data_IF_231215492134
#
_entry.id   IF_231215492134
#
_cell.length_a   1.000
_cell.length_b   1.000
_cell.length_c   1.000
_cell.angle_alpha   90.00
_cell.angle_beta   90.00
_cell.angle_gamma   90.00
#
_symmetry.space_group_name_H-M   'P 1'
#
loop_
_entity.id
_entity.type
_entity.pdbx_description
1 polymer ?
#
# COMPACT_ATOMS: atom_id res chain seq x y z
N UNK A 1 23.45 -2.77 -20.92
CA UNK A 1 22.53 -2.92 -19.82
C UNK A 1 21.10 -3.58 -19.91
N UNK A 2 20.60 -4.88 -19.13
CA UNK A 2 20.01 -5.89 -18.87
C UNK A 2 18.68 -5.12 -18.92
N UNK A 3 17.50 -5.01 -19.89
CA UNK A 3 16.13 -5.01 -19.21
C UNK A 3 15.99 -6.12 -18.23
N UNK A 4 15.52 -5.14 -17.38
CA UNK A 4 15.29 -6.40 -15.95
C UNK A 4 13.73 -6.76 -16.33
N UNK A 5 13.63 -8.22 -16.27
CA UNK A 5 12.21 -9.10 -17.17
C UNK A 5 11.09 -8.43 -16.06
N UNK A 6 10.18 -7.97 -16.55
CA UNK A 6 9.16 -7.28 -15.60
C UNK A 6 9.13 -8.19 -13.82
N UNK A 7 9.00 -9.75 -14.21
CA UNK A 7 9.26 -9.78 -12.84
C UNK A 7 10.48 -9.87 -11.28
N UNK A 8 11.48 -9.36 -12.22
CA UNK A 8 12.47 -8.94 -11.56
C UNK A 8 11.99 -7.12 -11.35
N UNK A 9 11.81 -6.57 -11.91
CA UNK A 9 11.74 -5.52 -11.71
C UNK A 9 10.24 -4.80 -10.10
N UNK A 10 9.50 -5.65 -10.52
CA UNK A 10 8.61 -6.04 -9.69
C UNK A 10 8.92 -6.46 -8.26
N UNK A 11 10.04 -7.46 -8.15
CA UNK A 11 10.39 -8.17 -7.32
C UNK A 11 11.24 -6.31 -6.19
N UNK A 12 12.46 -5.86 -6.95
CA UNK A 12 13.33 -4.94 -6.38
C UNK A 12 12.36 -3.55 -6.01
N UNK A 13 11.57 -3.08 -6.70
CA UNK A 13 9.97 -2.13 -6.27
C UNK A 13 9.56 -2.90 -4.39
N UNK A 14 9.49 -4.00 -4.70
CA UNK A 14 8.98 -4.39 -3.33
C UNK A 14 9.70 -4.86 -2.47
N UNK A 15 11.19 -5.34 -2.54
CA UNK A 15 12.05 -5.33 -1.49
C UNK A 15 12.59 -3.78 -1.07
N UNK A 16 12.81 -2.98 -1.77
CA UNK A 16 12.99 -1.68 -1.46
C UNK A 16 11.94 -1.17 -0.96
N UNK A 17 10.28 -0.99 -1.21
CA UNK A 17 9.60 -0.66 -0.23
C UNK A 17 9.44 -0.96 0.75
N UNK A 18 9.08 -2.41 0.90
CA UNK A 18 9.63 -3.09 2.40
C UNK A 18 10.72 -2.40 3.43
N UNK A 19 12.16 -2.61 2.95
CA UNK A 19 13.17 -1.73 3.19
C UNK A 19 12.65 -0.24 3.70
N UNK A 20 11.95 0.88 2.63
CA UNK A 20 11.96 1.69 3.36
C UNK A 20 10.82 1.72 4.30
N UNK A 21 9.35 0.76 4.11
CA UNK A 21 8.55 0.80 5.28
C UNK A 21 8.94 0.85 6.27
N UNK A 22 9.89 0.12 6.63
CA UNK A 22 10.79 -0.56 7.76
C UNK A 22 11.10 0.87 8.22
N UNK A 23 12.12 1.41 7.42
CA UNK A 23 12.92 2.41 7.89
C UNK A 23 12.34 3.70 7.98
N UNK A 24 11.48 4.25 7.20
CA UNK A 24 10.90 5.19 7.61
C UNK A 24 9.38 5.31 8.06
N UNK A 25 8.80 4.49 8.34
CA UNK A 25 7.49 4.27 8.88
C UNK A 25 7.60 3.28 10.27
N UNK A 26 9.12 2.66 10.49
CA UNK A 26 9.61 2.58 11.54
C UNK A 26 8.83 0.98 12.02
N UNK A 27 8.24 0.29 10.74
CA UNK A 27 7.20 -0.74 11.17
C UNK A 27 8.21 -2.36 11.77
N UNK A 28 7.90 -2.79 12.58
CA UNK A 28 9.02 -3.94 13.28
C UNK A 28 8.30 -5.32 12.71
N UNK A 29 9.29 -6.52 12.68
CA UNK A 29 8.13 -7.44 11.90
C UNK A 29 7.31 -7.14 10.70
N UNK A 30 7.48 -6.06 10.03
CA UNK A 30 7.06 -6.15 8.95
C UNK A 30 6.45 -7.21 7.61
N UNK A 31 5.79 -7.80 7.03
CA UNK A 31 5.60 -8.69 6.06
C UNK A 31 4.35 -7.97 5.15
N UNK A 32 4.89 -8.61 3.73
CA UNK A 32 4.31 -8.03 2.22
C UNK A 32 3.43 -8.86 2.56
N UNK A 33 2.14 -8.37 2.63
CA UNK A 33 0.59 -9.46 1.38
C UNK A 33 0.83 -8.66 -0.33
N UNK A 34 0.50 -9.76 -0.97
CA UNK A 34 0.43 -9.25 -1.69
C UNK A 34 -0.78 -9.58 -2.65
N UNK A 35 -1.67 -9.11 -3.63
CA UNK A 35 -2.69 -9.66 -4.45
C UNK A 35 -2.92 -11.01 -4.70
N UNK A 36 -3.96 -11.91 -4.76
CA UNK A 36 -4.75 -13.15 -4.86
C UNK A 36 -3.62 -14.53 -3.93
N UNK A 37 -2.64 -13.97 -3.60
CA UNK A 37 -1.38 -15.49 -2.87
C UNK A 37 -1.62 -14.39 -1.59
N UNK A 38 -1.44 -13.71 -1.08
CA UNK A 38 -1.74 -13.02 0.34
C UNK A 38 -2.27 -13.41 1.13
N UNK A 39 -3.41 -13.81 1.00
CA UNK A 39 -4.72 -14.14 2.02
C UNK A 39 -3.88 -15.70 2.66
N UNK A 40 -2.86 -16.08 3.30
CA UNK A 40 -2.49 -17.12 3.98
C UNK A 40 -2.27 -16.61 5.21
N UNK A 41 -2.75 -14.97 5.76
CA UNK A 41 -3.09 -14.82 6.95
C UNK A 41 -4.35 -14.83 7.51
N UNK A 42 -5.14 -15.97 8.42
CA UNK A 42 -6.24 -16.00 8.53
C UNK A 42 -6.98 -15.18 9.79
N UNK A 43 -6.09 -14.63 10.59
CA UNK A 43 -6.34 -12.96 10.87
C UNK A 43 -7.21 -12.16 10.15
N UNK A 44 -6.32 -11.49 9.32
CA UNK A 44 -6.93 -10.61 8.43
C UNK A 44 -8.23 -11.10 7.26
N UNK A 45 -8.18 -12.02 7.19
CA UNK A 45 -9.41 -12.94 6.70
C UNK A 45 -10.41 -12.50 7.24
N UNK A 46 -10.55 -13.12 8.79
CA UNK A 46 -11.41 -13.34 9.33
C UNK A 46 -12.29 -11.67 10.12
N UNK A 47 -11.19 -10.49 9.83
CA UNK A 47 -10.79 -9.15 10.25
C UNK A 47 -11.95 -8.81 8.90
N UNK A 48 -11.97 -8.89 7.31
CA UNK A 48 -12.45 -8.64 6.10
C UNK A 48 -13.85 -9.46 6.58
N UNK A 49 -13.99 -10.62 6.73
CA UNK A 49 -15.22 -10.71 6.74
C UNK A 49 -15.77 -10.34 7.70
N UNK A 50 -15.58 -9.89 8.63
CA UNK A 50 -16.57 -9.36 10.15
C UNK A 50 -16.78 -8.16 9.81
N UNK A 51 -15.81 -6.90 9.02
CA UNK A 51 -16.18 -5.93 8.48
C UNK A 51 -16.73 -6.22 7.07
N UNK A 52 -17.40 -6.81 6.61
CA UNK A 52 -18.13 -6.82 5.36
C UNK A 52 -19.96 -7.10 5.92
N UNK A 53 -19.48 -8.20 7.03
CA UNK A 53 -20.76 -8.74 7.50
C UNK A 53 -21.40 -7.63 8.76
N UNK A 54 -20.73 -6.65 9.17
CA UNK A 54 -20.84 -5.42 9.65
C UNK A 54 -21.18 -4.41 8.59
N UNK A 55 -21.30 -4.62 7.72
CA UNK A 55 -21.57 -3.39 6.48
C UNK A 55 -20.39 -1.82 6.81
N UNK A 56 -19.15 -2.19 7.33
CA UNK A 56 -17.91 -1.58 7.15
C UNK A 56 -17.38 -1.28 5.97
N UNK A 57 -17.56 -1.92 5.12
CA UNK A 57 -17.06 -1.88 3.64
C UNK A 57 -17.90 -3.04 2.71
N UNK A 58 -18.31 -2.85 1.81
CA UNK A 58 -18.76 -3.17 0.56
C UNK A 58 -17.99 -4.38 0.09
N UNK A 59 -18.77 -5.32 -0.48
CA UNK A 59 -17.46 -6.05 -1.35
C UNK A 59 -16.25 -5.61 -2.12
N UNK A 60 -17.15 -4.89 -2.96
CA UNK A 60 -16.21 -3.90 -4.04
C UNK A 60 -15.49 -3.09 -3.41
N UNK A 61 -15.36 -2.14 -1.91
CA UNK A 61 -14.11 -1.85 -1.33
C UNK A 61 -13.17 -2.56 -0.99
N UNK A 62 -13.83 -4.06 -0.58
CA UNK A 62 -12.87 -5.14 -0.82
C UNK A 62 -11.86 -5.68 -1.64
N UNK A 63 -12.92 -5.74 -2.50
CA UNK A 63 -12.36 -5.68 -4.30
C UNK A 63 -11.13 -4.82 -4.26
N UNK A 64 -11.30 -3.59 -4.43
CA UNK A 64 -10.56 -2.43 -4.99
C UNK A 64 -9.60 -2.27 -3.35
N UNK A 65 -9.34 -2.90 -2.27
CA UNK A 65 -8.03 -2.88 -1.77
C UNK A 65 -7.09 -4.10 -2.17
N UNK A 66 -7.71 -4.91 -2.29
CA UNK A 66 -7.20 -5.96 -3.27
C UNK A 66 -6.06 -5.64 -4.43
N UNK A 67 -6.97 -4.64 -5.09
CA UNK A 67 -6.27 -4.33 -6.45
C UNK A 67 -4.90 -3.08 -5.79
N UNK A 68 -4.45 -2.79 -4.55
CA UNK A 68 -3.31 -2.26 -4.36
C UNK A 68 -2.29 -2.84 -4.37
N UNK A 69 -1.26 -2.23 -5.05
CA UNK A 69 0.04 -2.82 -5.66
C UNK A 69 0.51 -4.01 -4.46
N UNK A 70 0.61 -2.87 -2.83
CA UNK A 70 1.14 -3.46 -2.12
C UNK A 70 0.54 -3.10 -0.94
N UNK A 71 0.26 -4.31 0.31
CA UNK A 71 0.42 -3.98 1.57
C UNK A 71 0.88 -4.70 2.37
N UNK A 72 1.41 -4.11 3.23
CA UNK A 72 2.40 -4.27 3.97
C UNK A 72 1.77 -4.35 5.98
N UNK A 73 1.90 -5.25 6.51
CA UNK A 73 1.44 -5.39 7.89
C UNK A 73 2.34 -5.91 8.61
N UNK A 74 2.42 -4.97 9.77
CA UNK A 74 3.53 -5.19 11.27
C UNK A 74 2.53 -6.22 12.37
N UNK A 75 3.52 -6.59 12.98
CA UNK A 75 2.89 -7.18 13.82
C UNK A 75 2.38 -6.21 15.51
N UNK A 76 2.58 -5.18 15.54
CA UNK A 76 1.91 -4.08 16.24
C UNK A 76 0.08 -3.41 15.27
N UNK A 77 -0.13 -4.11 14.64
CA UNK A 77 -1.48 -3.87 13.97
C UNK A 77 -1.33 -2.57 13.62
N UNK A 78 -0.28 -1.92 12.76
CA UNK A 78 0.24 -1.13 11.35
C UNK A 78 0.20 -1.28 10.80
N UNK A 79 -0.56 -0.54 9.52
CA UNK A 79 -0.27 -1.52 7.94
C UNK A 79 0.03 0.24 7.30
N UNK A 80 0.49 -0.14 6.16
CA UNK A 80 0.99 0.55 4.85
C UNK A 80 0.00 0.13 3.94
N UNK A 81 -0.84 0.79 2.83
CA UNK A 81 -1.30 0.90 1.77
C UNK A 81 -0.73 1.40 0.33
N UNK A 82 0.09 1.01 -0.40
CA UNK A 82 0.96 0.80 -1.10
C UNK A 82 0.52 1.12 -2.94
N UNK A 83 0.53 2.29 -3.02
CA UNK A 83 0.48 2.23 -5.16
C UNK A 83 2.19 2.93 -5.30
N UNK A 84 2.39 1.84 -6.36
CA UNK A 84 3.21 2.32 -7.40
C UNK A 84 2.98 2.67 -8.60
N UNK A 85 3.58 3.76 -9.31
CA UNK A 85 3.40 4.66 -10.28
C UNK A 85 4.68 5.38 -10.62
N UNK A 86 5.31 4.92 -12.20
CA UNK A 86 6.03 5.89 -12.23
C UNK A 86 6.26 7.22 -12.17
N UNK A 87 4.92 8.04 -12.70
CA UNK A 87 4.80 9.41 -12.83
C UNK A 87 3.77 9.20 -11.77
N UNK A 88 3.75 9.28 -10.09
CA UNK A 88 2.80 9.87 -9.10
C UNK A 88 1.79 10.87 -9.88
N UNK A 89 0.68 10.63 -10.05
CA UNK A 89 -0.58 11.48 -10.36
C UNK A 89 -1.90 11.61 -9.66
N UNK A 90 -2.43 12.46 -9.09
CA UNK A 90 -3.66 12.53 -8.49
C UNK A 90 -4.42 11.04 -8.39
N UNK A 91 -4.78 10.15 -9.31
CA UNK A 91 -5.18 9.02 -9.52
C UNK A 91 -4.81 8.41 -8.73
N UNK A 92 -3.28 8.03 -8.45
CA UNK A 92 -2.63 7.30 -7.65
C UNK A 92 -2.80 8.20 -6.15
N UNK A 93 -2.77 8.99 -6.08
CA UNK A 93 -2.90 9.53 -4.77
C UNK A 93 -4.19 9.16 -3.89
N UNK A 94 -5.00 9.57 -4.42
CA UNK A 94 -6.74 9.35 -4.14
C UNK A 94 -6.81 7.45 -4.38
N UNK A 95 -6.00 6.73 -4.92
CA UNK A 95 -6.17 5.09 -4.93
C UNK A 95 -5.55 4.65 -3.61
N UNK A 96 -4.68 5.52 -2.84
CA UNK A 96 -3.33 4.87 -2.01
C UNK A 96 -4.52 5.39 -0.84
N UNK A 97 -4.97 6.77 -0.97
CA UNK A 97 -5.78 7.02 0.34
C UNK A 97 -7.16 6.15 0.75
N UNK A 98 -7.93 6.26 -0.34
CA UNK A 98 -9.05 5.30 -0.40
C UNK A 98 -8.89 4.23 0.00
N UNK A 99 -8.18 3.16 -0.30
CA UNK A 99 -7.50 2.04 -0.08
C UNK A 99 -7.20 1.75 1.06
N UNK A 100 -5.83 2.74 1.53
CA UNK A 100 -6.00 2.69 3.02
C UNK A 100 -7.17 2.74 3.81
N UNK A 101 -8.22 3.68 3.72
CA UNK A 101 -9.36 4.08 4.69
C UNK A 101 -10.11 2.50 4.63
N UNK A 102 -10.19 1.50 3.34
CA UNK A 102 -10.80 0.59 3.60
C UNK A 102 -9.94 -0.50 4.48
N UNK A 103 -8.77 -0.62 4.10
CA UNK A 103 -7.52 -1.37 5.32
C UNK A 103 -7.80 -0.56 6.71
N UNK A 104 -8.39 0.50 7.12
CA UNK A 104 -8.27 0.97 8.62
C UNK A 104 -9.90 0.94 9.30
N UNK A 105 -10.31 0.57 8.11
CA UNK A 105 -11.85 -0.23 8.73
C UNK A 105 -12.23 -1.28 8.58
N UNK A 106 -11.65 -2.30 8.43
CA UNK A 106 -11.16 -3.62 8.28
C UNK A 106 -10.14 -3.75 9.79
N UNK A 107 -9.38 -3.17 10.08
CA UNK A 107 -8.58 -3.80 11.01
C UNK A 107 -8.38 -3.03 12.31
N UNK A 108 -9.02 -1.87 12.24
CA UNK A 108 -9.12 -0.71 13.33
C UNK A 108 -7.78 -0.50 13.77
N UNK A 109 -6.52 -0.57 12.92
CA UNK A 109 -5.52 -0.28 13.24
C UNK A 109 -4.57 0.93 12.36
N UNK A 110 -3.96 1.72 12.61
CA UNK A 110 -3.14 2.85 12.33
C UNK A 110 -2.71 2.43 10.61
N UNK A 111 -3.16 2.78 9.88
CA UNK A 111 -2.99 2.46 8.48
C UNK A 111 -2.29 3.75 7.55
N UNK A 112 -1.20 3.49 7.15
CA UNK A 112 -0.24 4.59 5.92
C UNK A 112 -0.98 4.82 5.03
N UNK A 113 -1.36 5.10 3.86
CA UNK A 113 -1.54 5.46 2.43
C UNK A 113 -0.20 6.05 2.11
N UNK A 114 0.53 5.19 0.91
CA UNK A 114 2.16 5.41 0.50
C UNK A 114 1.72 5.61 -1.27
N UNK A 115 2.14 6.56 -1.73
CA UNK A 115 2.67 6.29 -2.99
C UNK A 115 3.88 6.09 -3.49
N UNK A 116 4.43 5.22 -4.12
CA UNK A 116 5.77 4.66 -4.61
C UNK A 116 6.37 5.13 -5.90
N UNK A 117 6.77 6.62 -6.27
CA UNK A 117 7.13 6.86 -7.85
C UNK A 117 8.15 7.09 -8.08
N UNK A 118 8.51 7.25 -9.03
CA UNK A 118 10.22 7.27 -10.12
C UNK A 118 10.17 8.95 -9.70
N UNK A 119 9.42 9.61 -9.93
CA UNK A 119 9.18 11.23 -10.04
C UNK A 119 8.34 11.94 -9.33
N UNK A 120 8.18 12.57 -8.91
CA UNK A 120 7.31 13.57 -8.13
C UNK A 120 7.39 15.16 -8.41
N UNK A 121 6.59 16.03 -8.95
CA UNK A 121 7.10 17.73 -8.92
C UNK A 121 6.33 18.05 -7.63
N UNK A 122 6.47 19.20 -7.34
CA UNK A 122 6.36 19.79 -6.04
C UNK A 122 4.53 20.33 -6.12
N UNK A 123 4.05 20.15 -7.62
CA UNK A 123 2.61 20.47 -7.18
C UNK A 123 1.91 18.61 -6.77
N UNK A 124 2.48 17.67 -7.03
CA UNK A 124 1.63 16.25 -6.36
C UNK A 124 2.27 16.19 -5.42
N UNK A 125 3.83 16.55 -4.74
CA UNK A 125 4.18 16.23 -3.60
C UNK A 125 3.36 16.98 -2.36
N UNK A 126 3.16 18.73 -2.79
CA UNK A 126 2.27 19.05 -2.19
C UNK A 126 0.19 18.31 -1.51
N UNK A 127 0.20 18.25 -2.76
CA UNK A 127 -1.30 17.46 -2.65
C UNK A 127 -1.07 15.93 -2.27
N UNK A 128 0.22 15.19 -2.08
CA UNK A 128 0.01 13.66 -0.91
C UNK A 128 0.39 14.32 0.22
N UNK A 129 0.67 15.30 0.40
CA UNK A 129 0.96 16.01 1.87
C UNK A 129 -0.46 16.47 2.38
N UNK A 130 -1.15 17.38 1.65
CA UNK A 130 -2.40 17.58 2.09
C UNK A 130 -3.26 16.64 1.87
N UNK A 131 -3.13 15.44 1.45
CA UNK A 131 -4.16 13.87 1.36
C UNK A 131 -3.49 13.20 2.53
N UNK A 132 -2.54 13.61 3.20
CA UNK A 132 -2.22 12.71 4.29
C UNK A 132 -1.15 11.43 3.90
N UNK A 133 -0.98 11.08 2.72
CA UNK A 133 -0.51 10.60 1.90
C UNK A 133 1.16 10.43 1.80
N UNK A 134 1.87 9.49 2.68
CA UNK A 134 3.55 9.62 2.13
C UNK A 134 3.82 9.14 0.89
N UNK A 135 4.87 9.79 0.50
CA UNK A 135 5.42 10.02 -1.08
C UNK A 135 6.77 9.34 -0.66
N UNK A 136 7.04 8.38 -1.28
CA UNK A 136 9.37 7.79 -1.45
C UNK A 136 9.32 7.87 -3.11
N UNK A 137 9.54 8.66 -3.34
CA UNK A 137 10.91 8.76 -4.77
C UNK A 137 11.73 7.57 -4.59
N UNK A 138 11.83 6.73 -5.54
CA UNK A 138 12.56 5.80 -5.98
C UNK A 138 12.98 5.83 -7.13
N UNK A 139 14.03 6.37 -7.80
CA UNK A 139 14.84 6.14 -9.35
C UNK A 139 14.71 4.97 -9.41
N UNK A 140 14.08 4.88 -10.91
CA UNK A 140 14.25 3.91 -11.62
C UNK A 140 15.27 3.68 -12.31
N UNK A 141 16.29 2.07 -12.04
CA UNK A 141 17.35 1.98 -12.47
C UNK A 141 17.80 1.87 -14.05
#
# INVERSE_FOLDING_TARGET
MGNLEGGQYERSVRTRALARSRITLGFTGAYVALNQEGLTDPRLNSAIDRAIRNGLVSQDGYADLFEADLIISAEDNRHAVIEVSITADEDDINRAKTRAGIMAAITEGAVTPVVITSRLNPAQEAQAEAAGVATFVMPYP
#
